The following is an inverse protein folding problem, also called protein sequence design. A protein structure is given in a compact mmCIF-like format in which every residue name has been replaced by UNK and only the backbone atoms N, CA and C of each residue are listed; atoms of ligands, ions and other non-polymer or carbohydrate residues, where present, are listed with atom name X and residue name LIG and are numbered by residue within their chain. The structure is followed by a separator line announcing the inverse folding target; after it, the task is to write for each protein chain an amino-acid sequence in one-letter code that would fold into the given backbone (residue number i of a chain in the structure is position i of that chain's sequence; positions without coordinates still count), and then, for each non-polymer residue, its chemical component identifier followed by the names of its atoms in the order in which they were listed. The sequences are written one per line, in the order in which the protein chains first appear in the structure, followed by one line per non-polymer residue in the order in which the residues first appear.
data_IF_463142063791
#
_entry.id   IF_463142063791
#
_cell.length_a   1.000
_cell.length_b   1.000
_cell.length_c   1.000
_cell.angle_alpha   90.00
_cell.angle_beta   90.00
_cell.angle_gamma   90.00
#
_symmetry.space_group_name_H-M   'P 1'
#
loop_
_entity.id
_entity.type
_entity.pdbx_description
1 polymer ?
#
# COMPACT_ATOMS: atom_id res chain seq x y z
N UNK A 1 -2.03 17.17 23.90
CA UNK A 1 -0.80 17.84 22.43
C UNK A 1 -1.80 16.61 21.37
N UNK A 2 -2.58 16.84 20.84
CA UNK A 2 -2.86 15.65 19.35
C UNK A 2 -1.78 16.09 18.53
N UNK A 3 -0.91 14.80 18.70
CA UNK A 3 0.08 14.70 17.22
C UNK A 3 -0.97 14.69 15.96
N UNK A 4 -0.52 15.87 15.20
CA UNK A 4 -1.13 15.75 13.76
C UNK A 4 -0.09 14.35 13.35
N UNK A 5 -0.64 13.13 13.03
CA UNK A 5 0.00 12.12 12.68
C UNK A 5 -0.19 12.86 10.75
N UNK A 6 0.80 13.46 10.27
CA UNK A 6 1.36 13.65 8.91
C UNK A 6 0.97 12.78 8.29
N UNK A 7 -0.26 12.96 6.88
CA UNK A 7 -1.13 12.19 6.68
C UNK A 7 0.03 11.94 5.18
N UNK A 8 -0.08 10.05 4.89
CA UNK A 8 1.24 9.68 4.22
C UNK A 8 0.56 9.64 3.02
N UNK A 9 1.57 10.33 1.88
CA UNK A 9 0.99 10.37 0.56
C UNK A 9 0.70 8.52 0.40
N UNK A 10 0.17 8.39 -1.35
CA UNK A 10 -0.06 6.88 -1.55
C UNK A 10 1.68 6.65 -1.81
N UNK A 11 2.70 7.40 -2.98
CA UNK A 11 3.43 6.54 -2.49
C UNK A 11 4.70 6.14 -1.26
N UNK A 12 4.61 6.59 -0.49
CA UNK A 12 4.95 6.57 0.93
C UNK A 12 3.84 5.18 2.24
N UNK A 13 2.70 5.10 1.44
CA UNK A 13 2.26 4.09 2.17
C UNK A 13 2.20 2.92 0.83
N UNK A 14 2.86 2.96 -0.42
CA UNK A 14 2.72 2.20 -1.30
C UNK A 14 3.84 1.74 -1.07
N UNK A 15 5.19 2.39 -0.56
CA UNK A 15 6.30 1.67 -0.39
C UNK A 15 6.97 0.95 0.64
N UNK A 16 5.80 1.54 1.96
CA UNK A 16 5.86 0.85 3.43
C UNK A 16 5.28 -0.08 3.45
N UNK A 17 4.27 -0.36 2.63
CA UNK A 17 3.27 -1.72 2.02
C UNK A 17 4.07 -2.76 1.49
N UNK A 18 5.05 -2.63 0.91
CA UNK A 18 5.90 -2.97 -0.16
C UNK A 18 7.08 -3.42 1.13
N UNK A 19 7.69 -2.72 1.88
CA UNK A 19 8.79 -3.16 2.39
C UNK A 19 8.43 -4.21 3.58
N UNK A 20 6.98 -4.29 3.68
CA UNK A 20 5.60 -4.70 5.38
C UNK A 20 6.46 -6.13 4.35
N UNK A 21 6.05 -6.32 3.24
CA UNK A 21 5.86 -7.84 2.79
C UNK A 21 7.13 -8.34 2.67
N UNK A 22 8.41 -7.57 2.53
CA UNK A 22 9.48 -8.27 2.39
C UNK A 22 9.84 -8.26 3.96
N UNK A 23 10.16 -7.79 5.21
CA UNK A 23 10.44 -7.72 6.12
C UNK A 23 9.29 -9.00 6.94
N UNK A 24 8.45 -9.19 6.72
CA UNK A 24 7.59 -9.75 7.56
C UNK A 24 7.47 -10.99 6.78
N UNK A 25 7.11 -10.78 5.28
CA UNK A 25 6.94 -11.61 4.14
C UNK A 25 5.07 -11.93 4.10
N UNK A 26 4.84 -12.63 2.99
CA UNK A 26 3.87 -12.16 2.26
C UNK A 26 3.02 -13.34 2.39
N UNK A 27 1.75 -13.33 2.46
CA UNK A 27 0.39 -14.32 2.66
C UNK A 27 -1.22 -14.37 1.88
N UNK A 28 -1.77 -15.22 1.60
CA UNK A 28 -3.11 -15.15 0.90
C UNK A 28 -3.95 -15.01 1.58
N UNK A 29 -5.14 -14.11 1.46
CA UNK A 29 -6.46 -14.50 2.07
C UNK A 29 -6.60 -14.09 3.70
N UNK A 30 -5.84 -13.40 4.41
CA UNK A 30 -5.24 -13.54 5.00
C UNK A 30 -5.64 -12.18 6.25
N UNK A 31 -5.26 -11.04 5.12
CA UNK A 31 -4.97 -9.47 6.11
C UNK A 31 -3.39 -9.46 6.56
N UNK A 32 -3.25 -10.65 7.77
CA UNK A 32 -2.37 -10.49 8.38
C UNK A 32 -2.40 -12.05 9.00
N UNK A 33 -0.97 -12.20 9.18
CA UNK A 33 -1.06 -13.84 9.59
C UNK A 33 -0.64 -12.80 11.55
N UNK A 34 -0.85 -13.35 12.35
CA UNK A 34 0.08 -12.83 13.88
C UNK A 34 0.72 -14.06 14.29
N UNK A 35 1.44 -13.31 15.41
CA UNK A 35 2.35 -14.33 16.68
C UNK A 35 1.16 -14.47 17.30
N UNK A 36 -0.17 -14.48 17.94
CA UNK A 36 -0.49 -15.33 18.49
C UNK A 36 -2.18 -15.67 17.90
N UNK A 37 -3.31 -16.31 18.50
CA UNK A 37 -4.60 -16.65 17.98
C UNK A 37 -5.69 -15.39 18.00
N UNK A 38 -5.45 -14.24 18.14
CA UNK A 38 -5.97 -12.98 17.74
C UNK A 38 -6.46 -12.68 16.17
N UNK A 39 -7.74 -11.90 16.13
CA UNK A 39 -7.80 -12.08 15.03
C UNK A 39 -7.16 -10.64 14.09
N UNK A 40 -6.85 -9.51 15.02
CA UNK A 40 -6.48 -8.32 14.63
C UNK A 40 -5.12 -8.01 15.59
N UNK A 41 -3.60 -7.54 15.06
CA UNK A 41 -2.25 -7.04 15.43
C UNK A 41 -3.11 -5.41 16.65
N UNK A 42 -2.53 -5.92 17.48
CA UNK A 42 -2.27 -4.51 18.36
C UNK A 42 -1.61 -3.69 18.26
N UNK A 43 -0.53 -4.16 17.48
CA UNK A 43 0.87 -3.62 17.02
C UNK A 43 1.63 -3.92 15.86
N UNK A 44 2.52 -3.42 15.16
CA UNK A 44 2.94 -4.17 14.12
C UNK A 44 4.30 -4.98 14.21
N UNK A 45 4.76 -5.54 15.74
CA UNK A 45 5.70 -6.33 16.22
C UNK A 45 4.76 -7.47 16.18
N UNK A 46 3.69 -7.71 16.53
CA UNK A 46 2.73 -9.13 16.09
C UNK A 46 2.58 -9.71 14.92
N UNK A 47 2.58 -8.92 14.44
CA UNK A 47 2.96 -9.41 12.39
C UNK A 47 3.56 -10.27 12.02
N UNK A 48 3.15 -11.20 11.64
CA UNK A 48 4.60 -12.23 11.14
C UNK A 48 4.28 -12.55 9.66
N UNK A 49 3.16 -11.63 8.81
CA UNK A 49 3.41 -11.98 7.53
C UNK A 49 2.01 -11.07 7.38
N UNK A 50 1.70 -10.33 6.04
CA UNK A 50 0.71 -9.50 5.45
C UNK A 50 0.85 -10.46 4.29
N UNK A 51 -0.87 -10.45 3.61
CA UNK A 51 -1.71 -9.83 2.40
C UNK A 51 -1.14 -8.73 2.13
N UNK A 52 -1.16 -8.77 0.53
CA UNK A 52 -1.10 -7.18 -0.40
C UNK A 52 -1.85 -6.11 0.45
N UNK A 53 -3.38 -6.09 0.53
CA UNK A 53 -4.46 -5.83 1.31
C UNK A 53 -4.51 -5.11 2.59
N UNK A 54 -3.77 -6.09 3.63
CA UNK A 54 -3.29 -6.04 4.79
C UNK A 54 -2.41 -5.00 5.04
N UNK A 55 -0.93 -5.12 4.41
CA UNK A 55 0.31 -4.83 3.99
C UNK A 55 -0.24 -3.00 3.86
N UNK A 56 -1.43 -2.20 3.18
CA UNK A 56 -1.45 -1.29 2.74
C UNK A 56 -2.44 -0.53 4.18
N UNK A 57 -3.00 -1.44 4.68
CA UNK A 57 -3.71 -1.25 5.76
C UNK A 57 -3.14 -0.73 6.91
N UNK A 58 -1.69 -1.91 7.16
CA UNK A 58 -0.62 -1.43 7.85
C UNK A 58 0.08 -0.36 7.90
N UNK A 59 0.55 0.15 6.62
CA UNK A 59 1.00 0.89 6.70
C UNK A 59 0.00 2.53 6.45
N UNK A 60 -0.82 2.16 6.04
CA UNK A 60 -2.00 3.41 6.74
C UNK A 60 -1.76 3.60 7.85
N UNK A 61 -1.67 3.27 9.06
CA UNK A 61 -1.72 2.52 10.74
C UNK A 61 -3.16 2.28 10.53
N UNK A 62 -3.72 1.52 9.92
CA UNK A 62 -5.08 0.90 10.00
C UNK A 62 -4.94 0.01 10.25
N UNK A 63 -4.64 -0.68 11.97
CA UNK A 63 -4.84 -2.13 12.12
C UNK A 63 -6.39 -2.58 12.46
N UNK A 64 -7.24 -1.98 12.00
CA UNK A 64 -8.62 -2.47 11.93
C UNK A 64 -9.16 -3.24 10.57
N UNK A 65 -8.59 -2.86 9.19
CA UNK A 65 -8.30 -2.88 7.85
C UNK A 65 -9.90 -2.60 7.54
N UNK A 66 -10.18 -1.69 7.61
CA UNK A 66 -11.49 -1.11 7.88
C UNK A 66 -11.40 -0.06 6.36
N UNK A 67 -9.82 0.61 6.03
CA UNK A 67 -9.80 1.28 5.17
C UNK A 67 -9.36 0.40 3.37
N UNK A 68 -10.59 -0.16 2.78
CA UNK A 68 -10.36 -0.80 2.11
C UNK A 68 -10.22 0.21 0.54
N UNK A 69 -11.12 1.41 0.64
CA UNK A 69 -11.15 2.68 -0.51
C UNK A 69 -9.73 3.46 -0.38
N UNK A 70 -8.78 3.38 -0.23
CA UNK A 70 -7.67 4.48 -0.11
C UNK A 70 -7.54 4.61 -1.92
N UNK A 71 -6.28 5.68 -1.73
CA UNK A 71 -5.36 6.00 -2.81
C UNK A 71 -4.36 5.42 -3.72
N UNK A 72 -3.71 4.30 -2.53
CA UNK A 72 -2.96 3.19 -2.69
C UNK A 72 -3.72 2.21 -3.16
N UNK A 73 -5.26 1.40 -2.70
CA UNK A 73 -5.36 0.51 -3.07
C UNK A 73 -5.75 0.67 -4.65
N UNK A 74 -6.67 1.95 -5.37
CA UNK A 74 -6.61 2.04 -6.82
C UNK A 74 -5.41 2.07 -7.49
N UNK A 75 -4.46 2.99 -6.81
CA UNK A 75 -3.37 2.33 -7.83
C UNK A 75 -2.40 0.45 -7.93
N UNK A 76 -2.75 -0.07 -6.80
CA UNK A 76 -2.75 -1.27 -6.67
C UNK A 76 -3.68 -1.88 -7.85
N UNK A 77 -4.72 -1.68 -7.90
CA UNK A 77 -5.95 -2.13 -8.77
C UNK A 77 -5.67 -1.53 -10.23
N UNK A 78 -4.99 -0.52 -10.94
CA UNK A 78 -4.69 0.28 -11.83
C UNK A 78 -3.54 -0.21 -12.56
N UNK A 79 -2.42 -0.70 -11.74
CA UNK A 79 -1.36 -1.52 -11.85
C UNK A 79 -1.42 -2.94 -11.94
N UNK A 80 -2.21 -3.85 -11.43
CA UNK A 80 -2.89 -5.12 -11.15
C UNK A 80 -3.53 -5.05 -12.87
N UNK A 81 -4.39 -4.44 -12.94
CA UNK A 81 -5.67 -4.18 -14.18
C UNK A 81 -6.41 -4.83 -14.02
N UNK A 82 -6.96 -5.24 -12.43
CA UNK A 82 -8.18 -5.67 -11.95
C UNK A 82 -7.98 -5.27 -10.49
N UNK A 83 -9.16 -6.22 -9.95
CA UNK A 83 -8.76 -5.65 -8.68
C UNK A 83 -8.21 -6.44 -7.51
N UNK A 84 -7.42 -5.42 -6.63
CA UNK A 84 -5.94 -6.18 -6.51
C UNK A 84 -6.19 -7.39 -5.12
N UNK A 85 -6.87 -7.14 -4.52
CA UNK A 85 -7.22 -8.47 -3.62
C UNK A 85 -7.63 -9.92 -4.35
N UNK A 86 -8.90 -10.00 -5.60
CA UNK A 86 -8.85 -10.84 -6.41
C UNK A 86 -7.11 -11.56 -7.05
N UNK A 87 -6.71 -10.41 -7.84
CA UNK A 87 -4.87 -10.91 -8.11
C UNK A 87 -4.02 -11.44 -6.58
N UNK A 88 -4.04 -10.74 -5.91
CA UNK A 88 -3.08 -11.39 -4.71
C UNK A 88 -3.52 -12.59 -4.36
N UNK A 89 -4.68 -12.74 -4.09
CA UNK A 89 -5.39 -14.61 -3.45
C UNK A 89 -5.48 -15.29 -4.91
N UNK A 90 -5.42 -15.24 -6.05
CA UNK A 90 -5.25 -15.94 -7.29
C UNK A 90 -4.44 -17.29 -6.95
N UNK A 91 -4.89 -18.51 -7.28
CA UNK A 91 -4.10 -19.55 -7.07
C UNK A 91 -2.91 -19.53 -7.81
N UNK A 92 -1.77 -19.85 -7.56
CA UNK A 92 -0.66 -20.24 -8.15
C UNK A 92 0.23 -18.77 -7.97
N UNK A 93 -0.83 -17.32 -7.33
CA UNK A 93 -0.01 -15.75 -6.88
C UNK A 93 1.31 -16.14 -6.35
N UNK A 94 2.40 -15.56 -7.17
CA UNK A 94 3.40 -15.36 -6.06
C UNK A 94 3.58 -14.40 -5.06
N UNK A 95 4.70 -13.79 -4.23
CA UNK A 95 5.18 -13.00 -3.38
C UNK A 95 5.98 -11.96 -5.08
N UNK A 96 6.76 -12.55 -5.61
CA UNK A 96 7.19 -11.55 -6.57
C UNK A 96 6.54 -11.05 -7.82
N UNK A 97 5.64 -11.77 -7.73
CA UNK A 97 4.55 -11.27 -8.74
C UNK A 97 3.63 -10.10 -7.97
N UNK A 98 3.35 -10.08 -6.55
CA UNK A 98 3.23 -8.98 -5.88
C UNK A 98 3.81 -8.00 -5.83
N UNK A 99 5.12 -7.77 -5.27
CA UNK A 99 5.77 -7.05 -5.29
C UNK A 99 5.50 -6.43 -6.35
N UNK A 100 5.91 -6.88 -7.67
CA UNK A 100 6.23 -6.16 -9.16
C UNK A 100 4.78 -5.20 -9.46
N UNK A 101 3.49 -5.54 -9.11
CA UNK A 101 2.51 -4.84 -8.96
C UNK A 101 2.48 -3.85 -8.05
N UNK A 102 3.48 -3.65 -7.10
CA UNK A 102 3.22 -2.72 -6.26
C UNK A 102 4.60 -1.69 -6.68
N UNK A 103 5.66 -2.39 -7.51
CA UNK A 103 6.73 -1.57 -7.84
C UNK A 103 6.28 -0.72 -9.01
N UNK A 104 5.37 -1.69 -9.87
CA UNK A 104 4.80 -0.72 -11.06
C UNK A 104 3.76 0.44 -10.21
N UNK A 105 3.07 0.27 -9.44
CA UNK A 105 1.82 1.61 -8.48
C UNK A 105 3.03 2.12 -8.10
N UNK A 106 4.07 2.39 -7.66
CA UNK A 106 4.69 3.12 -7.39
C UNK A 106 5.66 3.91 -8.40
N UNK A 107 6.30 3.51 -9.39
CA UNK A 107 6.68 4.05 -10.14
C UNK A 107 5.89 5.24 -11.26
N UNK A 108 4.49 4.82 -11.50
CA UNK A 108 3.05 5.52 -11.50
C UNK A 108 3.11 6.67 -10.91
N UNK A 109 2.86 6.45 -9.87
CA UNK A 109 2.59 7.16 -8.47
C UNK A 109 3.68 8.48 -8.31
N UNK A 110 4.65 7.77 -8.85
CA UNK A 110 6.32 9.07 -8.96
C UNK A 110 6.29 10.11 -10.26
N UNK A 111 5.59 9.35 -10.99
CA UNK A 111 5.73 9.92 -12.08
C UNK A 111 4.74 10.92 -12.61
N UNK A 112 3.14 10.33 -11.78
CA UNK A 112 2.64 11.61 -11.70
C UNK A 112 2.65 13.24 -10.99
N UNK A 113 3.64 12.45 -9.83
CA UNK A 113 4.12 13.88 -9.10
C UNK A 113 4.97 14.40 -9.47
N UNK A 114 5.91 13.65 -10.53
CA UNK A 114 6.99 14.74 -11.34
C UNK A 114 6.72 15.63 -12.27
N UNK A 115 5.40 14.95 -12.96
CA UNK A 115 4.54 15.35 -14.07
C UNK A 115 4.05 17.20 -13.34
N UNK A 116 3.23 16.62 -12.06
CA UNK A 116 2.37 17.76 -11.55
C UNK A 116 3.83 19.28 -10.95
N UNK A 117 5.14 18.53 -10.92
CA UNK A 117 5.45 19.82 -10.44
C UNK A 117 6.75 20.39 -11.67
N UNK A 118 6.74 19.68 -13.13
CA UNK A 118 6.87 19.68 -14.54
C UNK A 118 6.39 20.97 -15.18
N UNK A 119 4.58 20.61 -14.72
CA UNK A 119 3.52 21.38 -15.32
C UNK A 119 3.59 22.99 -15.83
N UNK A 120 3.65 23.76 -16.37
CA UNK A 120 3.87 24.81 -16.49
C UNK A 120 2.95 26.01 -16.20
N UNK A 121 1.96 25.72 -15.63
CA UNK A 121 0.57 25.70 -15.41
C UNK A 121 0.48 27.08 -14.51
N UNK A 122 1.72 27.52 -14.09
CA UNK A 122 2.41 28.58 -12.70
C UNK A 122 2.76 30.00 -13.25
N UNK A 123 2.80 30.02 -14.56
CA UNK A 123 3.16 31.22 -15.06
C UNK A 123 2.25 32.05 -14.81
N UNK A 124 2.41 32.49 -13.46
CA UNK A 124 2.07 33.38 -13.02
C UNK A 124 2.66 34.91 -13.58
N UNK A 125 2.35 35.37 -15.21
CA UNK A 125 2.77 36.99 -15.70
C UNK A 125 2.71 38.10 -14.84
N UNK A 126 3.30 38.52 -14.08
CA UNK A 126 3.71 39.02 -13.62
C UNK A 126 3.86 40.53 -14.50
N UNK A 127 2.80 41.10 -14.74
CA UNK A 127 2.78 42.14 -15.50
C UNK A 127 3.15 43.31 -14.85
#
# INVERSE_FOLDING_TARGET
MVETTQQKTTVQVLKEAKQLLIDKGWTQGNYVGLTDEGLYPRNLDEVLCACGHGAVCLAQGDLAFMRIDSPAHKALDAAAGEYFPHFNDRMGQTVEEVLAVFDKAIAAEEAKVSEALTSPAGRIDVI
#
